data_IF_061678312988
#
_entry.id   IF_061678312988
#
_cell.length_a   1.000
_cell.length_b   1.000
_cell.length_c   1.000
_cell.angle_alpha   90.00
_cell.angle_beta   90.00
_cell.angle_gamma   90.00
#
_symmetry.space_group_name_H-M   'P 1'
#
loop_
_entity.id
_entity.type
_entity.pdbx_description
1 polymer ?
#
# COMPACT_ATOMS: atom_id res chain seq x y z
N UNK A 1 -1.71 -17.29 -6.18
CA UNK A 1 -2.83 -16.65 -5.63
C UNK A 1 -2.32 -16.75 -4.36
N UNK A 2 -1.62 -15.86 -3.65
CA UNK A 2 -1.64 -15.66 -2.01
C UNK A 2 -2.77 -14.89 -1.29
N UNK A 3 -3.06 -15.80 -0.25
CA UNK A 3 -4.70 -15.27 0.21
C UNK A 3 -3.89 -14.82 1.55
N UNK A 4 -3.97 -13.53 2.26
CA UNK A 4 -3.26 -13.11 3.48
C UNK A 4 -4.69 -12.79 3.83
N UNK A 5 -5.26 -13.52 5.55
CA UNK A 5 -6.39 -13.48 5.93
C UNK A 5 -6.30 -12.39 7.42
N UNK A 6 -7.36 -11.60 7.99
CA UNK A 6 -7.50 -10.84 8.82
C UNK A 6 -8.19 -11.33 9.71
N UNK A 7 -8.10 -11.92 11.12
CA UNK A 7 -9.04 -12.30 11.70
C UNK A 7 -8.93 -11.83 13.41
N UNK A 8 -10.04 -11.61 13.98
CA UNK A 8 -10.08 -10.83 14.99
C UNK A 8 -9.32 -9.78 15.76
N UNK A 9 -9.28 -8.58 15.60
CA UNK A 9 -8.72 -7.55 16.28
C UNK A 9 -7.53 -7.72 16.11
N UNK A 10 -6.95 -8.68 16.14
CA UNK A 10 -5.20 -9.33 15.66
C UNK A 10 -5.09 -9.75 14.17
N UNK A 11 -4.58 -8.59 13.38
CA UNK A 11 -3.84 -9.29 12.29
C UNK A 11 -2.84 -10.06 12.60
N UNK A 12 -2.80 -11.37 12.32
CA UNK A 12 -2.14 -12.78 12.40
C UNK A 12 -2.01 -12.92 10.72
N UNK A 13 -1.18 -12.69 9.78
CA UNK A 13 -0.84 -13.31 8.35
C UNK A 13 -0.70 -14.98 9.07
N UNK A 14 -1.32 -16.13 8.89
CA UNK A 14 -0.77 -16.99 8.50
C UNK A 14 0.32 -17.28 7.59
N UNK A 15 1.87 -17.57 8.37
CA UNK A 15 2.60 -17.49 7.87
C UNK A 15 2.43 -18.77 6.37
N UNK A 16 2.82 -18.52 5.29
CA UNK A 16 2.34 -18.54 4.21
C UNK A 16 3.42 -19.53 4.11
N UNK A 17 3.01 -21.14 4.12
CA UNK A 17 3.68 -21.84 3.68
C UNK A 17 4.77 -21.46 2.26
N UNK A 18 5.88 -21.78 1.82
CA UNK A 18 5.97 -21.26 0.76
C UNK A 18 5.60 -21.79 -0.24
N UNK A 19 4.80 -21.07 -0.81
CA UNK A 19 4.61 -21.35 -2.60
C UNK A 19 6.02 -20.96 -3.56
N UNK A 20 6.35 -21.48 -3.81
CA UNK A 20 7.57 -21.63 -4.72
C UNK A 20 7.39 -20.15 -5.53
N UNK A 21 8.23 -19.34 -5.13
CA UNK A 21 8.18 -17.59 -5.78
C UNK A 21 9.85 -17.96 -5.89
N UNK A 22 10.02 -18.69 -7.01
CA UNK A 22 10.97 -18.39 -7.79
C UNK A 22 11.53 -16.87 -8.03
N UNK A 23 10.91 -15.93 -7.67
CA UNK A 23 10.74 -14.90 -8.08
C UNK A 23 11.37 -14.02 -6.92
N UNK A 24 12.47 -12.61 -7.46
CA UNK A 24 12.76 -11.61 -6.35
C UNK A 24 11.65 -10.85 -5.52
N UNK A 25 12.13 -10.69 -4.33
CA UNK A 25 11.08 -10.29 -3.62
C UNK A 25 11.32 -8.98 -3.45
N UNK A 26 10.42 -7.75 -3.90
CA UNK A 26 9.99 -6.52 -4.23
C UNK A 26 9.17 -5.69 -3.21
N UNK A 27 8.43 -6.02 -2.25
CA UNK A 27 8.50 -5.53 -1.47
C UNK A 27 8.09 -6.45 -0.03
N UNK A 28 9.05 -6.01 1.45
CA UNK A 28 9.20 -6.73 2.28
C UNK A 28 8.67 -5.90 3.09
N UNK A 29 7.61 -6.76 4.22
CA UNK A 29 7.69 -5.86 5.65
C UNK A 29 8.11 -6.90 6.64
N UNK A 30 8.66 -6.55 7.72
CA UNK A 30 8.94 -7.33 8.85
C UNK A 30 8.47 -6.60 10.33
N UNK A 31 7.64 -7.42 11.12
CA UNK A 31 6.98 -6.97 12.23
C UNK A 31 6.35 -5.46 12.20
N UNK A 32 5.41 -5.34 10.93
CA UNK A 32 4.83 -3.91 11.30
C UNK A 32 3.40 -4.04 11.92
N UNK A 33 3.83 -2.96 12.66
CA UNK A 33 3.27 -2.47 13.64
C UNK A 33 2.42 -1.05 13.27
N UNK A 34 1.19 -0.47 13.46
CA UNK A 34 0.34 0.56 13.44
C UNK A 34 -0.16 0.66 14.54
N UNK A 35 0.05 1.69 15.16
CA UNK A 35 -0.44 2.17 16.25
C UNK A 35 -1.03 4.24 16.31
N UNK A 36 -2.62 4.39 16.42
CA UNK A 36 -2.71 5.77 16.09
C UNK A 36 -3.16 6.66 17.79
N UNK A 37 -2.77 7.80 18.24
CA UNK A 37 -3.25 8.00 19.37
C UNK A 37 -4.60 8.60 19.13
N UNK A 38 -5.60 8.70 19.80
CA UNK A 38 -6.63 8.43 19.83
C UNK A 38 -7.29 9.59 21.10
N UNK A 39 -7.94 10.51 20.47
CA UNK A 39 -8.08 12.04 21.16
C UNK A 39 -8.27 11.65 23.01
N UNK A 40 -7.85 12.02 24.08
CA UNK A 40 -7.75 11.41 25.10
C UNK A 40 -6.41 10.35 25.68
N UNK A 41 -5.47 10.11 25.27
CA UNK A 41 -4.71 9.54 25.28
C UNK A 41 -4.39 8.34 24.96
N UNK A 42 -5.37 7.77 24.43
CA UNK A 42 -5.64 6.21 24.27
C UNK A 42 -5.03 6.11 23.13
N UNK A 43 -3.88 4.90 22.84
CA UNK A 43 -3.73 4.50 21.86
C UNK A 43 -4.58 3.41 21.01
N UNK A 44 -4.78 3.35 19.63
CA UNK A 44 -5.42 2.38 19.26
C UNK A 44 -4.33 1.93 18.01
N UNK A 45 -4.28 0.21 18.37
CA UNK A 45 -3.90 -0.17 17.80
C UNK A 45 -4.19 -1.00 16.51
N UNK A 46 -3.84 -0.85 15.48
CA UNK A 46 -4.58 -1.34 14.35
C UNK A 46 -4.18 -2.15 13.50
N UNK A 47 -2.53 -2.19 13.59
CA UNK A 47 -2.05 -4.03 12.88
C UNK A 47 -0.86 -4.02 14.12
N UNK A 48 -0.39 -5.33 14.07
CA UNK A 48 -0.14 -5.42 15.11
C UNK A 48 1.03 -6.90 14.84
N UNK A 49 2.42 -6.52 14.51
CA UNK A 49 3.38 -7.62 14.24
C UNK A 49 3.06 -8.62 13.13
N UNK A 50 3.08 -7.68 11.58
CA UNK A 50 2.43 -8.24 10.05
C UNK A 50 4.08 -8.05 9.60
N UNK A 51 3.99 -9.49 9.04
CA UNK A 51 4.95 -10.11 8.33
C UNK A 51 4.54 -10.23 6.93
N UNK A 52 5.29 -9.97 6.09
CA UNK A 52 4.69 -10.15 4.55
C UNK A 52 5.57 -9.91 3.36
N UNK A 53 5.44 -10.30 2.07
CA UNK A 53 6.46 -10.53 1.11
C UNK A 53 6.22 -10.92 0.17
N UNK A 54 6.02 -10.36 -1.13
CA UNK A 54 5.33 -9.99 -2.24
C UNK A 54 6.76 -9.96 -3.82
N UNK A 55 6.48 -11.14 -3.71
CA UNK A 55 7.51 -11.41 -5.15
C UNK A 55 6.83 -10.76 -6.70
N UNK A 56 8.25 -10.97 -7.01
CA UNK A 56 7.54 -10.02 -8.36
C UNK A 56 6.64 -10.72 -9.83
N UNK A 57 5.72 -10.57 -10.12
CA UNK A 57 4.78 -11.33 -11.25
C UNK A 57 3.70 -11.94 -9.55
N UNK A 58 3.69 -11.68 -8.67
CA UNK A 58 2.93 -12.14 -7.92
C UNK A 58 1.61 -11.35 -7.86
N UNK A 59 0.38 -12.29 -7.72
CA UNK A 59 -0.87 -10.89 -7.01
C UNK A 59 -1.59 -11.89 -5.80
N UNK A 60 -1.47 -10.97 -4.54
CA UNK A 60 -1.82 -11.24 -3.34
C UNK A 60 -3.11 -10.62 -3.04
N UNK A 61 -4.31 -11.36 -2.73
CA UNK A 61 -5.39 -10.74 -2.23
C UNK A 61 -5.34 -10.72 -0.94
N UNK A 62 -5.44 -9.82 -0.10
CA UNK A 62 -5.77 -8.82 1.57
C UNK A 62 -6.84 -9.76 1.90
N UNK A 63 -7.66 -10.60 2.99
CA UNK A 63 -8.73 -10.71 3.15
C UNK A 63 -8.70 -10.42 4.46
N UNK A 64 -10.48 -9.89 5.17
CA UNK A 64 -10.23 -9.51 6.48
C UNK A 64 -11.86 -8.77 6.98
N UNK A 65 -11.90 -8.63 7.62
CA UNK A 65 -13.36 -8.07 8.14
C UNK A 65 -13.30 -6.74 7.96
N UNK A 66 -14.28 -5.86 8.14
CA UNK A 66 -13.98 -4.18 7.91
C UNK A 66 -13.51 -3.69 8.89
N UNK A 67 -13.02 -2.56 9.25
CA UNK A 67 -11.74 -1.94 9.95
C UNK A 67 -10.36 -3.08 10.59
N UNK A 68 -10.52 -3.96 10.13
CA UNK A 68 -9.56 -4.82 10.21
C UNK A 68 -8.11 -4.70 9.72
N UNK A 69 -7.60 -3.31 9.21
CA UNK A 69 -6.25 -2.72 8.85
C UNK A 69 -6.21 -2.87 7.53
N UNK A 70 -6.58 -3.71 6.61
CA UNK A 70 -6.06 -3.77 5.20
C UNK A 70 -5.48 -2.59 4.55
N UNK A 71 -6.98 -1.94 4.53
CA UNK A 71 -6.54 -0.37 3.99
C UNK A 71 -4.94 0.39 4.69
N UNK A 72 -4.81 0.23 6.12
CA UNK A 72 -3.77 0.90 6.56
C UNK A 72 -2.36 0.01 6.00
N UNK A 73 -2.71 -1.25 6.35
CA UNK A 73 -1.29 -1.70 5.70
C UNK A 73 -0.87 -1.38 4.15
N UNK A 74 -2.26 -1.79 3.14
CA UNK A 74 -1.39 -1.21 1.62
C UNK A 74 -1.08 0.34 1.82
N UNK A 75 -1.76 1.15 3.05
CA UNK A 75 -1.06 2.14 2.73
C UNK A 75 0.33 2.86 3.10
N UNK A 76 0.91 1.64 4.20
CA UNK A 76 2.28 1.43 4.26
C UNK A 76 3.04 1.25 3.67
N UNK A 77 2.91 -0.39 2.92
CA UNK A 77 3.50 -1.01 1.74
C UNK A 77 3.28 0.18 0.75
N UNK A 78 2.74 1.34 0.45
CA UNK A 78 2.80 2.22 -0.76
C UNK A 78 3.79 3.37 -0.22
N UNK A 79 4.36 3.51 0.91
CA UNK A 79 4.83 4.34 1.63
C UNK A 79 4.08 5.69 2.05
N UNK A 80 2.46 5.67 2.23
CA UNK A 80 2.12 6.85 2.60
C UNK A 80 1.45 6.59 3.97
N UNK A 81 1.75 5.92 4.84
CA UNK A 81 1.78 6.10 6.38
C UNK A 81 2.91 5.39 6.92
N UNK A 82 3.55 5.87 7.59
CA UNK A 82 4.73 5.29 8.83
C UNK A 82 4.21 4.23 9.48
N UNK A 83 5.04 2.82 9.28
CA UNK A 83 4.88 2.30 10.58
C UNK A 83 5.23 2.66 11.52
N UNK A 84 4.53 2.08 12.99
CA UNK A 84 4.82 2.54 14.00
C UNK A 84 6.25 1.80 15.00
N UNK A 85 5.70 0.21 14.22
CA UNK A 85 7.52 -0.34 14.53
C UNK A 85 7.08 -1.71 13.53
N UNK A 86 8.41 -2.32 13.39
CA UNK A 86 8.72 -2.81 11.89
C UNK A 86 9.63 -1.76 10.70
N UNK A 87 9.71 -2.89 10.29
CA UNK A 87 10.83 -1.95 8.43
C UNK A 87 9.48 -2.74 7.57
N UNK A 88 9.36 -1.49 6.59
CA UNK A 88 9.15 -2.13 4.88
C UNK A 88 10.05 -1.38 4.34
N UNK A 89 10.46 -2.54 3.10
CA UNK A 89 11.41 -1.95 2.18
C UNK A 89 10.89 -2.71 0.69
N UNK A 90 11.07 -1.75 -0.45
CA UNK A 90 10.77 -2.09 -1.77
C UNK A 90 12.56 -2.26 -2.30
N UNK A 91 12.05 -3.61 -3.18
CA UNK A 91 13.64 -3.99 -3.65
C UNK A 91 14.74 -3.82 -2.98
N UNK A 92 14.98 -4.25 -1.31
CA UNK A 92 16.03 -4.14 -0.66
C UNK A 92 16.00 -2.50 0.15
N UNK A 93 15.05 -1.82 -0.35
CA UNK A 93 15.35 0.16 -0.01
C UNK A 93 14.19 -0.01 0.80
N UNK A 94 14.50 1.01 2.51
CA UNK A 94 13.40 1.07 2.98
C UNK A 94 12.88 2.19 2.69
N UNK A 95 11.46 2.01 2.72
CA UNK A 95 10.71 2.71 2.51
C UNK A 95 10.08 3.78 3.61
N UNK A 96 10.77 5.49 3.39
CA UNK A 96 10.88 6.17 4.33
C UNK A 96 9.67 7.01 3.89
N UNK A 97 9.10 6.89 2.91
CA UNK A 97 8.04 8.50 2.32
C UNK A 97 7.48 7.33 0.97
N UNK A 98 6.28 8.15 -0.07
CA UNK A 98 5.89 7.89 -0.95
C UNK A 98 6.91 6.92 -1.77
N UNK A 99 5.93 5.86 -2.04
CA UNK A 99 7.11 4.79 -3.03
C UNK A 99 7.03 4.86 -4.54
N UNK A 100 7.83 5.44 -5.49
CA UNK A 100 7.68 6.03 -6.99
C UNK A 100 7.50 4.92 -7.63
N UNK A 101 7.61 3.36 -7.27
CA UNK A 101 7.43 1.73 -7.97
C UNK A 101 5.93 1.29 -7.93
N UNK A 102 5.24 2.38 -6.70
CA UNK A 102 4.26 1.59 -6.25
C UNK A 102 2.83 2.73 -6.49
N UNK A 103 2.12 1.91 -7.30
CA UNK A 103 0.89 2.67 -7.72
C UNK A 103 -0.34 2.18 -6.47
N UNK A 104 -1.17 2.77 -6.39
CA UNK A 104 -2.38 2.79 -5.68
C UNK A 104 -3.94 3.15 -6.04
N UNK A 105 -4.58 1.88 -6.14
CA UNK A 105 -6.13 2.94 -6.47
C UNK A 105 -7.12 2.20 -5.39
N UNK A 106 -7.31 3.90 -5.38
CA UNK A 106 -8.07 3.90 -3.85
C UNK A 106 -9.82 3.02 -4.57
N UNK A 107 -10.06 2.63 -3.17
CA UNK A 107 -11.87 2.18 -3.08
C UNK A 107 -12.99 3.51 -3.83
N UNK A 108 -12.93 4.57 -3.46
CA UNK A 108 -13.32 5.62 -3.87
C UNK A 108 -12.58 6.14 -5.25
N UNK A 109 -13.27 6.87 -6.26
CA UNK A 109 -12.53 7.08 -7.00
C UNK A 109 -11.22 8.58 -7.19
N UNK A 110 -11.31 9.02 -5.99
CA UNK A 110 -10.21 9.85 -5.67
C UNK A 110 -9.77 11.21 -7.03
N UNK A 111 -11.22 11.22 -7.09
CA UNK A 111 -11.37 12.42 -8.17
C UNK A 111 -11.20 13.61 -7.56
N UNK A 112 -10.21 14.85 -8.13
CA UNK A 112 -10.27 16.08 -7.36
C UNK A 112 -11.76 16.70 -8.30
N UNK A 113 -12.42 16.80 -7.27
CA UNK A 113 -13.97 17.46 -8.05
C UNK A 113 -13.87 19.21 -9.01
N UNK A 114 -12.70 19.40 -8.48
CA UNK A 114 -12.51 20.85 -9.19
C UNK A 114 -11.51 20.95 -10.10
N UNK A 115 -11.14 19.30 -10.43
CA UNK A 115 -10.68 19.58 -12.00
C UNK A 115 -11.76 19.03 -12.96
N UNK A 116 -11.37 19.07 -14.65
CA UNK A 116 -11.94 18.43 -15.54
C UNK A 116 -11.39 17.45 -15.39
N UNK A 117 -12.30 16.13 -16.35
CA UNK A 117 -12.59 14.57 -16.63
C UNK A 117 -10.42 14.32 -16.83
N UNK A 118 -10.23 15.30 -17.70
CA UNK A 118 -8.97 15.59 -18.88
C UNK A 118 -7.47 15.51 -17.63
N UNK A 119 -8.04 16.84 -17.26
CA UNK A 119 -7.13 17.02 -16.02
C UNK A 119 -7.05 15.97 -14.50
N UNK A 120 -8.26 15.27 -14.32
CA UNK A 120 -7.87 14.05 -13.53
C UNK A 120 -6.90 13.44 -13.82
N UNK A 121 -6.73 12.71 -14.99
CA UNK A 121 -6.00 11.95 -16.16
C UNK A 121 -4.95 12.11 -16.17
N UNK A 122 -4.80 13.01 -16.30
CA UNK A 122 -3.48 13.97 -16.60
C UNK A 122 -2.70 13.92 -15.20
N UNK A 123 -3.18 14.32 -14.00
CA UNK A 123 -2.70 14.57 -12.49
C UNK A 123 -1.37 13.96 -12.04
N UNK A 124 -1.64 12.51 -12.65
CA UNK A 124 0.12 12.00 -12.31
C UNK A 124 0.72 11.87 -13.20
N UNK A 125 0.77 12.20 -14.44
CA UNK A 125 1.79 12.84 -15.07
C UNK A 125 2.43 14.01 -15.07
N UNK A 126 1.51 14.95 -14.32
CA UNK A 126 1.61 16.66 -13.99
C UNK A 126 2.80 16.33 -12.64
N UNK A 127 2.45 15.25 -11.98
CA UNK A 127 3.29 15.58 -10.44
C UNK A 127 4.28 14.20 -10.96
N UNK A 128 4.54 13.97 -12.09
CA UNK A 128 5.78 13.51 -12.83
C UNK A 128 6.86 14.49 -13.75
N UNK A 129 5.86 15.82 -13.74
CA UNK A 129 6.36 16.79 -14.32
C UNK A 129 6.85 16.31 -15.68
N UNK A 130 5.83 15.65 -16.25
CA UNK A 130 5.98 15.63 -17.83
C UNK A 130 5.32 16.85 -18.72
N UNK A 131 5.56 17.03 -19.75
CA UNK A 131 5.42 18.42 -20.58
C UNK A 131 3.59 18.10 -20.69
N UNK A 132 3.01 18.93 -20.42
CA UNK A 132 1.55 19.28 -21.50
C UNK A 132 1.24 18.50 -22.72
N UNK A 133 1.80 18.61 -23.69
CA UNK A 133 1.78 18.69 -24.61
C UNK A 133 1.61 16.97 -24.46
N UNK A 134 2.57 15.83 -24.12
CA UNK A 134 2.68 15.03 -23.96
C UNK A 134 1.98 14.22 -22.90
N UNK A 135 1.19 14.69 -21.61
CA UNK A 135 0.56 14.39 -21.10
C UNK A 135 -0.66 14.31 -21.49
N UNK A 136 -1.20 15.40 -22.26
CA UNK A 136 -2.33 15.60 -23.35
C UNK A 136 -2.52 14.35 -23.97
N UNK A 137 -1.92 14.37 -24.68
CA UNK A 137 -1.74 12.96 -25.87
C UNK A 137 -1.77 11.22 -25.10
N UNK A 138 -0.97 11.25 -23.89
CA UNK A 138 -1.10 10.36 -23.36
C UNK A 138 -2.49 9.76 -22.55
N UNK A 139 -3.40 11.05 -21.96
CA UNK A 139 -4.77 11.39 -22.04
C UNK A 139 -5.86 10.89 -22.89
N UNK A 140 -5.70 10.55 -23.64
CA UNK A 140 -6.53 10.72 -24.87
C UNK A 140 -6.71 9.42 -26.00
N UNK A 141 -5.32 8.49 -25.12
CA UNK A 141 -5.35 6.89 -25.64
C UNK A 141 -6.00 6.01 -24.63
#
# INVERSE_FOLDING_TARGET
MTIATFSDHTATFPQTAATNAAGTAIIEAQHVGKAYRAKRGKELTVLRDISFTLHEGEIVAILGRSGAGKSTFLRILAGLVPASSGTVTYRGTDITGPNPGVGLVFQTFALMPWLTVQANVELGLEARGVPREERRRAALQ
#
